data_IF_120852155568
#
_entry.id   IF_120852155568
#
_cell.length_a   1.000
_cell.length_b   1.000
_cell.length_c   1.000
_cell.angle_alpha   90.00
_cell.angle_beta   90.00
_cell.angle_gamma   90.00
#
_symmetry.space_group_name_H-M   'P 1'
#
loop_
_entity.id
_entity.type
_entity.pdbx_description
1 polymer ?
#
# COMPACT_ATOMS: atom_id res chain seq x y z
N UNK A 1 11.14 -5.75 20.17
CA UNK A 1 9.38 -4.47 20.12
C UNK A 1 8.08 -4.84 19.75
N UNK A 2 6.93 -4.61 20.04
CA UNK A 2 6.20 -4.73 18.84
C UNK A 2 6.08 -3.51 17.84
N UNK A 3 5.81 -4.05 16.48
CA UNK A 3 5.43 -3.03 15.09
C UNK A 3 4.64 -3.72 14.73
N UNK A 4 4.27 -3.17 13.98
CA UNK A 4 3.17 -3.42 12.59
C UNK A 4 3.59 -3.30 11.11
N UNK A 5 3.89 -3.89 9.73
CA UNK A 5 4.44 -3.43 9.06
C UNK A 5 3.77 -2.92 8.06
N UNK A 6 3.86 -1.86 7.11
CA UNK A 6 2.50 -1.31 6.58
C UNK A 6 2.63 -1.59 4.80
N UNK A 7 3.86 -1.88 4.27
CA UNK A 7 4.71 -1.59 3.32
C UNK A 7 3.98 -3.03 2.90
N UNK A 8 2.77 -3.72 3.03
CA UNK A 8 3.21 -5.44 2.65
C UNK A 8 3.42 -5.93 1.01
N UNK A 9 2.59 -5.04 0.31
CA UNK A 9 2.40 -4.85 -1.12
C UNK A 9 3.42 -3.72 -2.08
N UNK A 10 4.39 -3.05 -1.51
CA UNK A 10 5.09 -2.06 -2.25
C UNK A 10 6.09 -2.22 -1.28
N UNK A 11 6.91 -1.30 -1.72
CA UNK A 11 8.27 -0.87 -0.94
C UNK A 11 9.48 0.27 -1.90
N UNK A 12 9.88 0.74 -1.06
CA UNK A 12 10.76 1.67 -2.01
C UNK A 12 11.82 0.83 -2.82
N UNK A 13 12.42 1.51 -3.94
CA UNK A 13 13.56 0.64 -4.08
C UNK A 13 15.04 0.82 -3.45
N UNK A 14 15.35 -0.27 -3.25
CA UNK A 14 16.43 -0.21 -2.24
C UNK A 14 18.04 0.26 -2.80
N UNK A 15 17.35 0.79 -4.32
CA UNK A 15 18.73 0.98 -5.35
C UNK A 15 18.60 2.61 -5.47
N UNK A 16 17.58 3.09 -5.28
CA UNK A 16 17.04 4.88 -5.02
C UNK A 16 17.75 5.49 -3.64
N UNK A 17 18.14 6.69 -4.10
CA UNK A 17 18.18 8.00 -2.68
C UNK A 17 17.08 8.25 -2.74
N UNK A 18 16.35 8.65 -3.88
CA UNK A 18 15.41 9.82 -4.50
C UNK A 18 14.05 10.00 -3.03
N UNK A 19 14.46 9.82 -1.86
CA UNK A 19 13.18 10.59 -0.89
C UNK A 19 13.22 11.44 -1.30
N UNK A 20 11.90 12.46 -1.38
CA UNK A 20 11.75 13.46 -1.20
C UNK A 20 10.23 13.67 -0.51
N UNK A 21 10.81 14.37 0.73
CA UNK A 21 9.69 14.93 2.01
C UNK A 21 9.39 16.57 1.17
N UNK A 22 7.71 16.63 1.18
CA UNK A 22 7.18 17.89 0.87
C UNK A 22 6.24 18.28 2.17
N UNK A 23 6.16 19.10 2.66
CA UNK A 23 4.96 19.34 3.52
C UNK A 23 3.80 20.12 2.73
N UNK A 24 2.63 19.33 3.27
CA UNK A 24 1.40 19.74 2.25
C UNK A 24 0.15 20.13 3.31
N UNK A 25 -1.07 20.33 2.82
CA UNK A 25 -2.04 21.28 3.70
C UNK A 25 -2.41 20.15 5.05
N UNK A 26 -1.36 20.34 6.11
CA UNK A 26 -2.15 19.55 7.52
C UNK A 26 -1.31 18.30 7.67
N UNK A 27 -0.45 18.35 6.87
CA UNK A 27 0.77 16.92 6.92
C UNK A 27 1.86 16.70 6.12
N UNK A 28 2.51 15.67 5.67
CA UNK A 28 3.46 15.27 4.73
C UNK A 28 3.41 14.53 3.54
N UNK A 29 3.73 14.54 2.89
CA UNK A 29 3.91 13.65 1.71
C UNK A 29 5.30 13.31 1.32
N UNK A 30 5.63 11.92 1.62
CA UNK A 30 6.62 11.20 0.93
C UNK A 30 6.74 10.95 -0.64
N UNK A 31 7.94 11.17 -1.42
CA UNK A 31 7.73 10.50 -2.32
C UNK A 31 9.01 10.05 -3.00
N UNK A 32 9.09 8.61 -3.57
CA UNK A 32 10.02 7.84 -3.80
C UNK A 32 9.16 6.73 -4.84
N UNK A 33 10.91 6.48 -5.55
CA UNK A 33 10.13 4.95 -6.35
C UNK A 33 10.28 3.95 -5.82
N UNK A 34 9.58 3.41 -6.56
CA UNK A 34 8.80 1.63 -5.82
C UNK A 34 9.87 0.84 -6.34
N UNK A 35 10.33 -0.30 -5.49
CA UNK A 35 10.73 -1.64 -5.89
C UNK A 35 10.15 -2.67 -6.91
N UNK A 36 10.68 -2.48 -8.11
CA UNK A 36 10.20 -3.16 -9.29
C UNK A 36 10.43 -4.72 -8.86
N UNK A 37 11.47 -5.00 -8.40
CA UNK A 37 12.14 -6.35 -8.21
C UNK A 37 11.43 -6.78 -7.43
N UNK A 38 10.91 -6.33 -6.51
CA UNK A 38 10.57 -6.68 -5.22
C UNK A 38 9.13 -7.44 -5.15
N UNK A 39 8.32 -6.87 -6.11
CA UNK A 39 6.95 -6.66 -6.32
C UNK A 39 6.69 -6.72 -8.45
N UNK A 40 5.69 -7.95 -8.54
CA UNK A 40 5.84 -7.91 -10.17
C UNK A 40 4.94 -7.19 -10.57
N UNK A 41 4.12 -6.28 -9.64
CA UNK A 41 3.37 -5.44 -10.12
C UNK A 41 3.08 -3.93 -10.10
N UNK A 42 4.63 -3.87 -9.87
CA UNK A 42 5.46 -2.41 -9.86
C UNK A 42 6.46 -2.14 -10.99
N UNK A 43 6.10 -1.10 -11.67
CA UNK A 43 7.06 -1.47 -13.09
C UNK A 43 8.28 -0.02 -12.72
N UNK A 44 8.93 -0.56 -13.51
CA UNK A 44 10.27 0.32 -13.67
C UNK A 44 9.88 1.86 -13.60
N UNK A 45 10.74 2.48 -12.56
CA UNK A 45 10.98 3.79 -12.48
C UNK A 45 9.75 4.38 -11.32
N UNK A 46 8.52 3.96 -11.45
CA UNK A 46 7.26 3.89 -10.81
C UNK A 46 7.27 4.38 -9.68
N UNK A 47 6.53 5.60 -8.92
CA UNK A 47 6.66 6.70 -8.15
C UNK A 47 5.69 6.30 -7.23
N UNK A 48 5.75 6.12 -5.73
CA UNK A 48 5.34 5.76 -4.76
C UNK A 48 4.89 7.06 -4.13
N UNK A 49 3.72 7.10 -3.11
CA UNK A 49 3.63 8.40 -2.22
C UNK A 49 2.86 7.58 -0.87
N UNK A 50 3.36 8.47 -0.20
CA UNK A 50 2.80 8.15 1.40
C UNK A 50 2.71 9.28 1.90
N UNK A 51 1.30 9.60 2.33
CA UNK A 51 0.96 10.61 2.89
C UNK A 51 0.47 10.31 4.35
N UNK A 52 1.22 11.43 5.11
CA UNK A 52 1.05 11.15 6.62
C UNK A 52 -0.04 12.30 6.97
N UNK A 53 -1.07 12.19 7.77
CA UNK A 53 -2.36 13.30 7.75
C UNK A 53 -2.19 13.68 9.31
N UNK A 54 -2.56 15.04 9.80
CA UNK A 54 -2.53 16.05 10.75
C UNK A 54 -0.98 14.80 11.05
N UNK A 55 -0.02 16.05 10.61
CA UNK A 55 1.84 15.37 11.28
C UNK A 55 2.07 16.70 12.47
N UNK A 56 2.40 15.99 13.68
CA UNK A 56 2.87 16.93 14.82
C UNK A 56 4.14 17.12 14.29
N UNK A 57 4.88 16.10 14.55
CA UNK A 57 6.38 16.15 14.07
C UNK A 57 7.39 15.38 13.16
N UNK A 58 8.27 15.57 12.80
CA UNK A 58 9.08 14.47 12.18
C UNK A 58 10.35 14.31 12.07
N UNK A 59 11.34 13.28 11.70
CA UNK A 59 13.00 13.63 11.88
C UNK A 59 13.06 13.16 10.14
N UNK A 60 14.26 13.03 9.47
CA UNK A 60 15.39 12.35 8.97
C UNK A 60 16.49 11.83 9.11
N UNK A 61 16.93 11.21 9.10
CA UNK A 61 18.31 10.96 9.92
C UNK A 61 19.19 10.13 8.93
N UNK A 62 19.85 10.81 8.82
CA UNK A 62 21.34 10.24 7.48
C UNK A 62 21.86 9.05 7.71
N UNK A 63 21.50 8.23 8.96
CA UNK A 63 21.45 6.89 9.05
C UNK A 63 21.67 5.96 8.17
N UNK A 64 22.71 5.26 7.86
CA UNK A 64 22.50 4.13 6.18
C UNK A 64 22.42 2.80 7.06
N UNK A 65 22.19 1.44 6.26
CA UNK A 65 22.17 0.57 6.71
C UNK A 65 23.45 -0.39 7.35
N UNK A 66 24.47 0.43 7.47
CA UNK A 66 26.08 0.10 8.10
C UNK A 66 26.26 0.66 8.78
N UNK A 67 25.46 1.80 9.33
CA UNK A 67 25.50 2.69 10.85
C UNK A 67 24.18 1.87 11.96
N UNK A 68 23.08 1.51 10.99
CA UNK A 68 22.13 0.74 11.73
C UNK A 68 22.45 -0.41 11.86
N UNK A 69 22.91 -1.31 11.76
CA UNK A 69 23.85 -2.84 11.34
C UNK A 69 24.73 -2.72 13.01
N UNK A 70 25.41 -1.59 12.91
CA UNK A 70 26.57 -1.50 14.18
C UNK A 70 26.04 -1.21 15.60
N UNK A 71 24.42 -0.74 15.24
CA UNK A 71 23.99 -0.28 16.44
C UNK A 71 23.77 0.77 16.68
N UNK A 72 24.25 1.82 15.98
CA UNK A 72 24.08 3.48 16.19
C UNK A 72 23.06 4.34 16.09
N UNK A 73 21.89 3.10 16.36
CA UNK A 73 20.33 3.62 15.76
C UNK A 73 19.60 3.20 17.45
N UNK A 74 18.91 4.13 18.09
CA UNK A 74 17.88 4.22 18.73
C UNK A 74 17.03 2.95 19.04
N UNK A 75 16.81 2.20 17.83
CA UNK A 75 16.46 1.09 17.35
C UNK A 75 17.36 0.23 16.73
N UNK A 76 17.53 -1.19 17.21
CA UNK A 76 18.05 -2.46 16.78
C UNK A 76 17.72 -3.27 15.81
N UNK A 77 18.15 -3.63 14.95
CA UNK A 77 17.73 -4.65 13.88
C UNK A 77 17.09 -5.67 14.19
N UNK A 78 17.02 -6.43 14.77
CA UNK A 78 16.42 -7.66 15.88
C UNK A 78 15.20 -7.12 16.02
N UNK A 79 14.82 -5.63 16.32
CA UNK A 79 13.43 -5.20 17.00
C UNK A 79 12.60 -4.35 15.39
N UNK A 80 13.53 -4.25 14.54
CA UNK A 80 12.98 -3.19 13.22
C UNK A 80 14.04 -3.83 12.00
N UNK A 81 13.09 -4.20 11.46
CA UNK A 81 14.62 -5.24 10.26
C UNK A 81 14.55 -4.17 9.15
N UNK A 82 15.52 -3.41 8.99
CA UNK A 82 16.26 -2.51 7.88
C UNK A 82 15.05 -2.66 6.49
N UNK A 83 15.01 -1.37 5.80
CA UNK A 83 14.37 -1.30 4.29
C UNK A 83 12.67 -1.19 4.38
N UNK A 84 12.33 -1.00 5.69
CA UNK A 84 10.85 -1.47 5.37
C UNK A 84 10.12 -0.35 6.23
N UNK A 85 8.82 -0.07 6.21
CA UNK A 85 7.60 0.97 6.94
C UNK A 85 6.95 0.08 7.86
N UNK A 86 7.21 1.01 8.97
CA UNK A 86 6.31 0.20 10.49
C UNK A 86 5.31 1.26 11.01
N UNK A 87 4.56 0.83 11.50
CA UNK A 87 3.57 1.83 12.68
C UNK A 87 4.18 0.73 14.11
N UNK A 88 4.70 1.60 14.92
CA UNK A 88 4.98 1.77 16.47
C UNK A 88 4.24 1.95 17.77
N UNK A 89 2.92 0.88 17.70
CA UNK A 89 2.61 1.14 18.71
C UNK A 89 3.06 1.19 20.27
N UNK A 90 2.38 2.15 20.45
CA UNK A 90 2.34 2.93 22.08
C UNK A 90 3.68 3.12 22.41
N UNK A 91 4.31 4.16 21.37
CA UNK A 91 5.65 4.33 21.90
C UNK A 91 4.96 5.96 22.11
N UNK A 92 5.44 6.70 23.57
CA UNK A 92 5.34 7.78 24.19
C UNK A 92 5.80 8.76 23.06
N UNK A 93 5.08 9.32 23.14
CA UNK A 93 5.60 11.00 21.73
C UNK A 93 6.82 12.12 22.38
N UNK A 94 7.18 11.59 23.77
CA UNK A 94 8.13 12.16 24.54
C UNK A 94 9.95 11.83 23.93
N UNK A 95 9.37 10.07 23.68
CA UNK A 95 10.37 9.68 23.12
C UNK A 95 10.82 9.50 22.08
N UNK A 96 10.08 10.62 21.46
CA UNK A 96 10.78 11.13 20.00
C UNK A 96 11.98 12.10 19.80
N UNK A 97 12.48 11.77 18.76
CA UNK A 97 13.93 12.26 18.54
C UNK A 97 13.62 13.88 19.06
N UNK A 98 14.82 14.39 19.39
CA UNK A 98 15.02 15.99 19.79
C UNK A 98 15.14 16.48 18.85
N UNK A 99 15.65 16.22 17.89
CA UNK A 99 16.04 17.55 16.29
C UNK A 99 14.85 16.76 15.56
N UNK A 100 13.74 16.83 16.28
CA UNK A 100 12.82 16.96 15.57
C UNK A 100 12.08 17.85 14.81
N UNK A 101 11.65 18.31 13.27
CA UNK A 101 10.84 19.47 13.20
C UNK A 101 9.21 19.82 13.15
N UNK A 102 9.21 19.86 14.21
CA UNK A 102 7.73 20.67 14.56
C UNK A 102 6.75 21.24 13.43
N UNK A 103 5.74 20.25 12.91
CA UNK A 103 4.82 20.86 12.00
C UNK A 103 3.70 21.70 12.83
N UNK A 104 3.09 20.86 13.63
CA UNK A 104 1.68 21.55 14.54
C UNK A 104 1.60 21.00 15.61
N UNK A 105 1.99 21.80 16.69
CA UNK A 105 2.19 21.69 18.02
C UNK A 105 0.77 21.73 18.96
N UNK A 106 -0.32 21.98 17.98
CA UNK A 106 -1.61 21.75 18.61
C UNK A 106 -2.81 20.89 18.45
N UNK A 107 -2.08 20.19 18.03
CA UNK A 107 -2.49 18.65 17.64
C UNK A 107 -2.97 17.43 19.23
N UNK A 108 -3.70 16.66 19.20
CA UNK A 108 -4.31 15.61 20.01
C UNK A 108 -2.95 14.81 20.35
N UNK A 109 -2.26 14.94 21.40
CA UNK A 109 -1.25 14.06 20.99
C UNK A 109 -1.72 12.24 21.46
N UNK A 110 -2.73 12.56 22.10
CA UNK A 110 -3.88 11.19 22.20
C UNK A 110 -3.91 10.23 21.47
N UNK A 111 -3.97 10.85 20.22
CA UNK A 111 -4.33 10.29 18.52
C UNK A 111 -3.11 10.19 17.65
N UNK A 112 -2.04 10.43 18.11
CA UNK A 112 -0.72 10.05 17.53
C UNK A 112 -0.38 8.93 17.47
N UNK A 113 0.08 8.58 16.09
CA UNK A 113 0.32 7.25 15.65
C UNK A 113 2.03 7.70 15.67
N UNK A 114 3.06 6.60 15.71
CA UNK A 114 4.17 6.96 15.09
C UNK A 114 4.38 5.68 13.96
N UNK A 115 5.17 6.58 12.90
CA UNK A 115 5.23 5.68 12.03
C UNK A 115 7.11 6.21 12.27
N UNK A 116 7.72 4.67 11.17
CA UNK A 116 9.12 4.62 10.77
C UNK A 116 9.72 3.96 9.43
N UNK A 117 10.18 4.93 8.47
CA UNK A 117 10.28 4.39 7.23
C UNK A 117 11.73 3.83 7.05
N UNK A 118 12.51 2.74 6.74
CA UNK A 118 14.07 3.00 6.53
C UNK A 118 14.19 2.96 5.32
N UNK A 119 14.84 4.24 4.37
CA UNK A 119 14.88 3.73 3.09
C UNK A 119 16.75 3.53 3.09
N UNK A 120 16.98 3.43 1.91
CA UNK A 120 18.35 3.05 1.30
C UNK A 120 19.59 3.82 2.37
N UNK A 121 19.71 5.11 2.47
CA UNK A 121 20.26 6.23 2.96
C UNK A 121 19.82 7.06 4.06
N UNK A 122 18.89 6.68 4.74
CA UNK A 122 17.85 7.53 6.12
C UNK A 122 16.82 7.00 6.20
N UNK A 123 16.47 7.06 7.31
CA UNK A 123 15.46 7.20 8.53
C UNK A 123 14.55 8.19 8.24
N UNK A 124 13.18 8.07 7.71
CA UNK A 124 12.25 9.23 8.37
C UNK A 124 11.24 8.41 9.19
N UNK A 125 11.20 9.48 10.17
CA UNK A 125 10.18 8.74 11.36
C UNK A 125 9.42 10.19 11.51
N UNK A 126 8.05 10.29 12.00
CA UNK A 126 6.72 10.94 11.94
C UNK A 126 6.03 10.14 13.22
N UNK A 127 5.36 11.15 13.68
CA UNK A 127 4.33 11.49 14.62
C UNK A 127 3.23 11.82 14.04
N UNK A 128 1.89 11.04 13.40
CA UNK A 128 1.54 11.72 12.39
C UNK A 128 -0.22 10.88 13.43
N UNK A 129 -1.57 11.62 12.83
CA UNK A 129 -2.68 11.04 13.02
C UNK A 129 -3.23 9.49 11.96
N UNK A 130 -2.81 9.84 11.06
CA UNK A 130 -3.15 8.40 10.02
C UNK A 130 -1.78 8.25 8.55
N UNK A 131 -2.11 7.78 8.43
CA UNK A 131 -0.89 6.84 6.91
C UNK A 131 -1.60 6.04 6.12
N UNK A 132 -1.58 6.72 4.46
CA UNK A 132 -1.97 5.89 3.66
C UNK A 132 -0.79 5.79 2.26
N UNK A 133 -0.77 5.02 1.32
CA UNK A 133 -0.16 4.77 0.59
C UNK A 133 -0.72 5.13 -0.85
N UNK A 134 -0.24 5.72 -2.27
CA UNK A 134 -0.97 5.45 -3.36
C UNK A 134 -0.15 5.74 -4.49
N UNK A 135 -0.22 4.84 -5.77
CA UNK A 135 0.69 4.97 -6.63
C UNK A 135 0.55 6.61 -7.68
N UNK A 136 1.88 7.16 -7.86
CA UNK A 136 1.67 8.29 -8.35
C UNK A 136 1.37 8.22 -9.89
N UNK A 137 0.41 7.70 -10.30
CA UNK A 137 0.48 6.71 -11.96
C UNK A 137 -0.71 7.25 -12.22
N UNK A 138 -1.66 7.93 -11.84
CA UNK A 138 -3.39 7.37 -11.71
C UNK A 138 -4.37 6.65 -12.28
N UNK A 139 -3.25 5.62 -11.45
CA UNK A 139 -4.45 4.73 -12.04
C UNK A 139 -5.95 4.27 -11.80
N UNK A 140 -6.39 5.03 -10.79
CA UNK A 140 -7.72 5.02 -10.29
C UNK A 140 -8.55 5.74 -11.61
N UNK A 141 -8.38 6.66 -12.42
CA UNK A 141 -8.43 7.84 -13.13
C UNK A 141 -8.65 6.92 -14.34
N UNK A 142 -7.23 6.48 -14.64
CA UNK A 142 -7.34 5.30 -15.86
C UNK A 142 -8.73 4.31 -15.90
N UNK A 143 -8.38 3.55 -14.85
CA UNK A 143 -9.56 2.33 -15.11
C UNK A 143 -10.71 2.92 -15.04
N UNK A 144 -11.05 3.86 -14.47
CA UNK A 144 -12.52 5.03 -14.52
C UNK A 144 -12.99 5.55 -16.13
N UNK A 145 -11.76 6.18 -16.60
CA UNK A 145 -11.55 6.36 -18.26
C UNK A 145 -11.60 5.00 -19.09
N UNK A 146 -11.08 3.87 -18.53
CA UNK A 146 -11.49 2.91 -19.49
C UNK A 146 -12.78 2.10 -19.48
N UNK A 147 -13.07 1.35 -17.92
CA UNK A 147 -14.02 0.63 -17.36
C UNK A 147 -15.18 1.70 -16.51
N UNK A 148 -15.51 2.15 -16.96
CA UNK A 148 -16.73 3.87 -16.35
C UNK A 148 -17.75 2.61 -15.50
N UNK A 149 -17.87 1.52 -15.65
CA UNK A 149 -18.93 1.28 -15.24
C UNK A 149 -18.31 0.24 -13.48
N UNK A 150 -16.71 -0.04 -13.53
CA UNK A 150 -15.93 -0.55 -12.50
C UNK A 150 -16.28 -1.69 -11.85
N UNK A 151 -17.17 -2.64 -12.65
CA UNK A 151 -17.71 -3.77 -11.97
C UNK A 151 -16.44 -4.88 -11.81
N UNK A 152 -15.55 -4.82 -12.12
CA UNK A 152 -13.94 -5.71 -11.53
C UNK A 152 -13.14 -4.82 -10.42
N UNK A 153 -13.73 -3.42 -10.33
CA UNK A 153 -12.86 -2.55 -9.73
C UNK A 153 -13.73 -3.08 -8.28
N UNK A 154 -15.04 -2.81 -8.13
CA UNK A 154 -16.37 -3.15 -6.86
C UNK A 154 -16.04 -4.51 -6.69
N UNK A 155 -15.91 -5.42 -7.63
CA UNK A 155 -15.78 -6.94 -7.43
C UNK A 155 -14.39 -6.92 -6.22
N UNK A 156 -13.02 -6.58 -6.49
CA UNK A 156 -12.16 -6.27 -6.08
C UNK A 156 -12.32 -6.27 -4.72
N UNK A 157 -12.58 -4.57 -4.25
CA UNK A 157 -12.84 -3.92 -3.27
C UNK A 157 -14.01 -4.29 -2.20
N UNK A 158 -14.89 -5.29 -2.87
CA UNK A 158 -15.53 -6.03 -2.24
C UNK A 158 -14.71 -7.30 -1.85
N UNK A 159 -14.21 -8.05 -2.20
CA UNK A 159 -13.07 -8.99 -2.37
C UNK A 159 -12.49 -9.04 -1.13
N UNK A 160 -11.65 -7.43 -1.05
CA UNK A 160 -10.18 -7.29 0.11
C UNK A 160 -11.28 -7.21 1.29
N UNK A 161 -12.71 -6.76 1.34
CA UNK A 161 -12.91 -6.61 2.40
C UNK A 161 -13.27 -7.74 3.52
N UNK A 162 -13.22 -8.81 2.70
CA UNK A 162 -14.16 -10.03 2.66
C UNK A 162 -12.37 -11.44 3.10
N UNK A 163 -11.59 -11.09 2.33
CA UNK A 163 -10.51 -11.74 2.33
C UNK A 163 -9.11 -11.80 2.41
N UNK A 164 -8.56 -11.67 3.56
CA UNK A 164 -7.19 -11.30 3.76
C UNK A 164 -6.12 -11.58 2.47
N UNK A 165 -6.60 -12.89 2.12
CA UNK A 165 -5.26 -14.20 0.98
C UNK A 165 -6.15 -14.25 -0.29
N UNK A 166 -5.85 -14.04 -1.47
CA UNK A 166 -5.99 -14.47 -2.46
C UNK A 166 -5.82 -15.97 -2.43
N UNK A 167 -6.54 -16.77 -2.78
CA UNK A 167 -6.91 -18.16 -3.09
C UNK A 167 -8.12 -18.53 -4.00
N UNK A 168 -8.11 -19.64 -5.03
CA UNK A 168 -8.97 -20.45 -5.89
C UNK A 168 -10.22 -20.69 -4.88
N UNK A 169 -9.83 -21.21 -3.55
CA UNK A 169 -11.25 -21.18 -2.78
C UNK A 169 -12.02 -20.04 -2.29
N UNK A 170 -10.93 -19.01 -1.95
CA UNK A 170 -11.73 -17.39 -1.60
C UNK A 170 -12.54 -17.06 -3.20
N UNK A 171 -11.95 -17.07 -3.85
CA UNK A 171 -11.93 -16.51 -5.27
C UNK A 171 -13.58 -17.40 -6.20
N UNK A 172 -13.66 -18.46 -5.66
CA UNK A 172 -15.15 -19.41 -5.46
C UNK A 172 -16.11 -18.99 -5.07
N UNK A 173 -15.52 -18.81 -3.47
CA UNK A 173 -16.56 -18.41 -2.43
C UNK A 173 -17.02 -17.32 -2.84
N UNK A 174 -16.00 -16.09 -2.96
CA UNK A 174 -16.61 -14.91 -3.12
C UNK A 174 -17.49 -14.45 -4.27
N UNK A 175 -17.49 -15.22 -5.50
CA UNK A 175 -17.97 -15.23 -6.97
C UNK A 175 -19.26 -15.53 -6.37
N UNK A 176 -19.71 -16.85 -5.72
CA UNK A 176 -21.05 -17.06 -5.03
C UNK A 176 -21.38 -16.04 -4.48
N UNK A 177 -21.03 -15.67 -3.30
CA UNK A 177 -21.11 -14.14 -2.61
C UNK A 177 -21.92 -12.88 -3.32
N UNK A 178 -20.83 -12.49 -4.00
CA UNK A 178 -21.44 -11.39 -4.95
C UNK A 178 -22.42 -11.48 -5.83
N UNK A 179 -22.91 -12.33 -6.28
CA UNK A 179 -24.06 -13.17 -7.07
C UNK A 179 -25.09 -13.10 -6.15
N UNK A 180 -25.31 -13.36 -4.65
CA UNK A 180 -26.17 -13.39 -3.69
C UNK A 180 -26.60 -11.50 -3.46
N UNK A 181 -25.28 -10.79 -3.39
CA UNK A 181 -25.41 -9.72 -3.33
C UNK A 181 -25.97 -8.79 -4.13
N UNK A 182 -24.71 -8.25 -5.03
CA UNK A 182 -24.84 -7.59 -6.69
C UNK A 182 -26.20 -8.10 -7.49
N UNK A 183 -26.63 -9.38 -7.31
CA UNK A 183 -27.40 -10.11 -8.62
C UNK A 183 -26.76 -10.60 -9.62
N UNK A 184 -27.24 -11.90 -10.24
CA UNK A 184 -26.83 -12.13 -11.87
C UNK A 184 -26.87 -11.69 -12.57
N UNK A 185 -27.88 -9.99 -12.89
CA UNK A 185 -27.72 -9.30 -14.09
C UNK A 185 -26.21 -8.68 -13.65
N UNK A 186 -25.52 -8.22 -12.44
CA UNK A 186 -24.19 -7.29 -12.46
C UNK A 186 -23.43 -8.12 -12.54
N UNK A 187 -23.40 -9.76 -12.23
CA UNK A 187 -22.38 -10.56 -12.73
C UNK A 187 -22.01 -10.98 -14.07
N UNK A 188 -22.94 -10.88 -14.62
CA UNK A 188 -23.62 -10.78 -15.98
C UNK A 188 -22.96 -9.59 -16.53
N UNK A 189 -22.56 -8.34 -16.13
CA UNK A 189 -21.67 -7.12 -16.44
C UNK A 189 -20.72 -7.30 -16.49
N UNK A 190 -20.14 -7.63 -14.97
CA UNK A 190 -18.47 -8.20 -14.70
C UNK A 190 -18.25 -9.11 -15.89
N UNK A 191 -18.60 -10.12 -16.39
CA UNK A 191 -17.89 -10.65 -17.31
C UNK A 191 -17.91 -9.89 -18.33
N UNK A 192 -18.60 -9.63 -18.71
CA UNK A 192 -18.81 -8.76 -19.94
C UNK A 192 -17.36 -7.63 -20.12
N UNK A 193 -17.38 -6.90 -18.67
CA UNK A 193 -16.39 -6.27 -18.46
C UNK A 193 -15.16 -6.84 -18.52
N UNK A 194 -14.78 -7.63 -17.78
CA UNK A 194 -13.52 -8.90 -18.07
C UNK A 194 -12.74 -9.41 -19.21
N UNK A 195 -14.25 -9.09 -19.96
CA UNK A 195 -13.72 -9.96 -21.63
C UNK A 195 -13.21 -8.89 -21.80
N UNK A 196 -13.67 -7.52 -21.67
CA UNK A 196 -12.77 -6.47 -22.18
C UNK A 196 -11.68 -5.93 -21.77
N UNK A 197 -11.57 -6.23 -20.63
CA UNK A 197 -9.60 -5.93 -20.03
C UNK A 197 -9.20 -6.86 -20.32
N UNK A 198 -9.76 -8.61 -20.63
CA UNK A 198 -8.59 -9.06 -21.05
C UNK A 198 -8.40 -8.69 -22.90
N UNK A 199 -9.14 -8.64 -23.70
CA UNK A 199 -8.70 -8.18 -25.26
C UNK A 199 -8.34 -6.96 -25.17
N UNK A 200 -8.11 -5.89 -24.14
CA UNK A 200 -7.49 -5.22 -24.04
C UNK A 200 -5.76 -5.34 -23.41
N UNK A 201 -5.45 -6.28 -22.76
CA UNK A 201 -4.42 -6.79 -22.01
C UNK A 201 -3.99 -6.08 -20.66
N UNK A 202 -5.38 -5.53 -20.07
CA UNK A 202 -5.30 -4.55 -19.23
C UNK A 202 -5.14 -5.04 -17.56
N UNK A 203 -5.61 -6.94 -17.64
CA UNK A 203 -5.25 -7.37 -16.22
C UNK A 203 -3.72 -6.83 -15.66
N UNK A 204 -2.90 -6.15 -15.96
CA UNK A 204 -1.98 -6.03 -15.00
C UNK A 204 -2.35 -4.41 -14.45
N UNK A 205 -3.43 -4.20 -14.97
CA UNK A 205 -3.75 -2.40 -13.64
C UNK A 205 -4.93 -2.91 -13.01
N UNK A 206 -5.38 -4.19 -13.14
CA UNK A 206 -6.23 -4.66 -11.91
C UNK A 206 -5.63 -5.66 -10.77
N UNK A 207 -4.28 -5.78 -11.35
CA UNK A 207 -3.65 -6.48 -10.59
C UNK A 207 -2.57 -5.23 -10.04
N UNK A 208 -2.07 -4.40 -9.89
CA UNK A 208 -1.78 -3.13 -9.26
C UNK A 208 -2.88 -2.71 -8.52
N UNK A 209 -4.11 -2.27 -8.85
CA UNK A 209 -5.05 -2.21 -7.84
C UNK A 209 -5.79 -3.12 -7.19
N UNK A 210 -5.84 -4.45 -7.41
CA UNK A 210 -5.63 -5.20 -5.83
C UNK A 210 -4.56 -5.09 -5.32
N UNK A 211 -3.90 -4.72 -5.40
CA UNK A 211 -2.76 -4.94 -4.49
C UNK A 211 -2.69 -3.40 -4.09
N UNK A 212 -3.20 -2.44 -4.41
CA UNK A 212 -3.53 -1.00 -3.59
C UNK A 212 -4.15 -1.38 -2.77
N UNK A 213 -5.41 -2.33 -2.84
CA UNK A 213 -6.15 -2.65 -1.84
C UNK A 213 -5.69 -3.58 -0.63
N UNK A 214 -4.22 -3.67 -0.58
CA UNK A 214 -3.55 -4.57 0.43
C UNK A 214 -4.30 -6.21 0.37
N UNK A 215 -4.99 -6.46 -0.44
CA UNK A 215 -4.50 -7.91 -0.93
C UNK A 215 -3.51 -8.77 -0.82
N UNK A 216 -2.95 -9.23 0.23
CA UNK A 216 -1.75 -9.90 0.48
C UNK A 216 -1.46 -11.20 0.03
N UNK A 217 -0.17 -10.80 -1.32
CA UNK A 217 -0.12 -12.22 -1.93
C UNK A 217 -0.86 -12.25 -3.47
N UNK A 218 -1.25 -11.50 -3.68
CA UNK A 218 -2.09 -10.76 -4.95
C UNK A 218 -0.77 -10.94 -6.21
N UNK A 219 -0.66 -11.97 -7.01
CA UNK A 219 0.47 -12.09 -7.56
C UNK A 219 -0.81 -12.21 -9.31
N UNK A 220 0.27 -12.16 -10.44
CA UNK A 220 -0.46 -12.64 -11.59
C UNK A 220 -1.09 -13.99 -11.54
N UNK A 221 -0.79 -15.11 -10.98
CA UNK A 221 -0.97 -16.22 -11.01
C UNK A 221 -2.27 -16.17 -10.15
N UNK A 222 -2.59 -15.33 -9.38
CA UNK A 222 -3.45 -15.10 -8.42
C UNK A 222 -4.79 -14.44 -9.50
N UNK A 223 -4.56 -13.04 -9.83
CA UNK A 223 -5.30 -13.03 -10.93
C UNK A 223 -5.92 -13.63 -11.89
N UNK A 224 -5.08 -14.30 -12.42
CA UNK A 224 -5.50 -15.20 -13.34
C UNK A 224 -6.38 -16.78 -13.25
N UNK A 225 -6.38 -16.89 -11.69
CA UNK A 225 -7.13 -18.03 -11.04
C UNK A 225 -8.35 -16.82 -10.91
N UNK A 226 -8.51 -15.82 -10.16
CA UNK A 226 -9.60 -15.33 -9.93
C UNK A 226 -10.54 -14.82 -11.51
N UNK A 227 -9.87 -14.60 -12.48
CA UNK A 227 -10.88 -14.73 -13.83
C UNK A 227 -11.19 -16.22 -14.05
N UNK A 228 -10.36 -16.61 -14.40
CA UNK A 228 -10.99 -18.24 -14.13
C UNK A 228 -12.34 -18.57 -13.61
N UNK A 229 -12.10 -18.34 -12.13
CA UNK A 229 -13.22 -18.82 -11.34
C UNK A 229 -14.72 -18.06 -11.84
N UNK A 230 -14.13 -16.85 -11.82
CA UNK A 230 -15.68 -16.01 -12.52
C UNK A 230 -15.81 -16.34 -13.91
N UNK A 231 -15.20 -16.23 -15.06
CA UNK A 231 -15.61 -17.34 -15.96
C UNK A 231 -16.23 -18.41 -15.82
N UNK A 232 -15.40 -19.42 -15.43
CA UNK A 232 -16.70 -20.69 -15.25
C UNK A 232 -17.72 -20.71 -14.24
N UNK A 233 -17.86 -19.63 -13.41
CA UNK A 233 -19.09 -19.95 -12.75
C UNK A 233 -20.52 -19.74 -13.29
N UNK A 234 -20.89 -20.76 -13.18
CA UNK A 234 -22.75 -21.20 -13.95
C UNK A 234 -23.32 -20.40 -12.92
N UNK A 235 -23.60 -18.93 -12.28
CA UNK A 235 -24.78 -18.48 -11.74
C UNK A 235 -26.05 -18.65 -12.72
#
# INVERSE_FOLDING_TARGET
MKYTKLNRNWNADPGAPDLKVSPIDGGIQLSFVLDPKGFEHIDEGEMGKVLLDRVYAYTLDPTDQNVYVDGNFRFQNDQLPWGEFYELPNINWKDFPEDKKVLDDQIDKKELRHFIFFFRDQIFECLAMDCSFKYDNGLMELLEEKYPKGYLNHYLTMFASQFEKPSRENFRMYTDLYIQMEGKKEFADLKAELQMVKKNSDLGLYLKFGNSLEIFGLGQKQIDEMVREIEKFKG
#
